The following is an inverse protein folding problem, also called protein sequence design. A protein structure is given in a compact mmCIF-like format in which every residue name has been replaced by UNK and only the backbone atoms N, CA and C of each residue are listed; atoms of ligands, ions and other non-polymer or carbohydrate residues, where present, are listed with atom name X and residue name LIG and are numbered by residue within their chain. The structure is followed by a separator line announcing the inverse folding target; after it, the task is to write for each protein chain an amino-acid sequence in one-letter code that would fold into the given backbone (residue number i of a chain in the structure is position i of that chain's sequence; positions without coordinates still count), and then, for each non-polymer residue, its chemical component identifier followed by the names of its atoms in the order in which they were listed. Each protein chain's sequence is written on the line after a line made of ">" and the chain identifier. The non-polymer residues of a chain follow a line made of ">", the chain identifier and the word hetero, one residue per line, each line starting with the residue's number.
data_IF_354803042049
#
_entry.id   IF_354803042049
#
_cell.length_a   1.000
_cell.length_b   1.000
_cell.length_c   1.000
_cell.angle_alpha   90.00
_cell.angle_beta   90.00
_cell.angle_gamma   90.00
#
_symmetry.space_group_name_H-M   'P 1'
#
loop_
_entity.id
_entity.type
_entity.pdbx_description
1 polymer ?
#
# COMPACT_ATOMS: atom_id res chain seq x y z
N UNK A 1 18.71 10.35 1.50
CA UNK A 1 19.83 9.46 0.81
C UNK A 1 19.78 9.44 -0.65
N UNK A 2 21.21 9.94 -1.21
CA UNK A 2 22.00 9.97 -2.36
C UNK A 2 21.41 8.82 -3.63
N UNK A 3 20.96 9.59 -4.39
CA UNK A 3 20.38 8.81 -5.75
C UNK A 3 21.26 7.94 -6.10
N UNK A 4 21.88 6.61 -6.08
CA UNK A 4 23.01 6.30 -7.00
C UNK A 4 23.05 5.79 -8.25
N UNK A 5 24.09 6.24 -8.83
CA UNK A 5 24.29 5.68 -10.45
C UNK A 5 24.97 4.26 -10.36
N UNK A 6 24.74 3.68 -11.45
CA UNK A 6 25.27 2.00 -11.72
C UNK A 6 25.30 1.46 -12.41
N UNK A 7 26.30 1.07 -13.41
CA UNK A 7 26.08 0.29 -14.81
C UNK A 7 25.12 -0.98 -14.75
N UNK A 8 24.10 -0.70 -16.00
CA UNK A 8 23.28 -1.98 -15.75
C UNK A 8 24.19 -3.50 -16.32
N UNK A 9 25.63 -3.35 -16.72
CA UNK A 9 26.31 -4.51 -16.62
C UNK A 9 26.85 -5.11 -15.66
N UNK A 10 26.58 -4.12 -14.49
CA UNK A 10 27.57 -4.78 -12.63
C UNK A 10 26.25 -5.32 -12.76
N UNK A 11 27.26 -5.87 -11.44
CA UNK A 11 25.95 -6.59 -10.09
C UNK A 11 25.19 -5.86 -9.11
N UNK A 12 24.09 -5.99 -8.98
CA UNK A 12 22.80 -5.51 -8.09
C UNK A 12 24.17 -5.73 -7.05
N UNK A 13 23.92 -4.61 -6.08
CA UNK A 13 24.59 -4.48 -4.58
C UNK A 13 23.78 -5.30 -3.78
N UNK A 14 24.72 -6.11 -3.01
CA UNK A 14 23.87 -6.60 -2.03
C UNK A 14 23.88 -6.53 -0.28
N UNK A 15 24.61 -5.66 -0.68
CA UNK A 15 24.68 -4.93 1.07
C UNK A 15 24.69 -3.23 1.18
N UNK A 16 24.13 -2.24 2.10
CA UNK A 16 24.00 -1.02 2.39
C UNK A 16 25.33 -0.57 2.32
N UNK A 17 26.49 -0.98 2.57
CA UNK A 17 27.65 -0.57 2.14
C UNK A 17 28.08 -0.33 1.19
N UNK A 18 27.99 -1.22 -0.06
CA UNK A 18 28.15 -1.66 -1.17
C UNK A 18 27.18 -0.33 -1.74
N UNK A 19 26.03 -0.34 -1.67
CA UNK A 19 24.74 0.65 -2.09
C UNK A 19 25.84 2.01 -1.65
N UNK A 20 26.44 2.75 -0.76
CA UNK A 20 26.94 3.68 -0.31
C UNK A 20 28.37 3.77 -0.45
N UNK A 21 29.35 3.18 -1.43
CA UNK A 21 30.44 3.35 -1.75
C UNK A 21 30.13 3.64 -3.45
N UNK A 22 28.96 3.25 -3.81
CA UNK A 22 28.49 3.66 -5.39
C UNK A 22 29.10 5.34 -4.94
N UNK A 23 30.06 5.63 -6.35
CA UNK A 23 30.55 6.99 -6.47
C UNK A 23 29.77 7.43 -7.16
N UNK A 24 29.19 7.44 -8.24
CA UNK A 24 28.07 8.14 -9.50
C UNK A 24 26.96 8.28 -8.49
N UNK A 25 26.43 9.69 -8.66
CA UNK A 25 25.02 9.73 -8.10
C UNK A 25 24.19 11.00 -8.48
N UNK A 26 23.16 11.04 -8.33
CA UNK A 26 22.39 12.57 -8.58
C UNK A 26 22.47 13.62 -7.96
N UNK A 27 22.81 14.86 -7.88
CA UNK A 27 23.27 15.69 -7.18
C UNK A 27 21.61 16.51 -7.42
N UNK A 28 21.61 17.49 -6.34
CA UNK A 28 19.96 18.36 -5.90
C UNK A 28 20.49 19.42 -5.64
N UNK A 29 20.26 20.81 -5.68
CA UNK A 29 20.37 22.74 -5.57
C UNK A 29 19.63 22.67 -4.29
N UNK A 30 20.24 23.70 -3.43
CA UNK A 30 19.54 23.59 -1.58
C UNK A 30 18.18 24.01 -1.88
N UNK A 31 17.14 23.94 -3.10
CA UNK A 31 16.08 24.01 -3.13
C UNK A 31 15.57 22.18 -3.69
N UNK A 32 16.22 21.27 -3.77
CA UNK A 32 15.79 19.91 -3.83
C UNK A 32 15.88 19.80 -5.71
N UNK A 33 15.73 21.13 -6.42
CA UNK A 33 15.75 20.30 -7.68
C UNK A 33 17.00 19.82 -8.36
N UNK A 34 16.95 18.70 -9.29
CA UNK A 34 17.68 17.81 -9.68
C UNK A 34 18.84 19.04 -10.24
N UNK A 35 20.30 18.83 -10.32
CA UNK A 35 21.03 19.16 -11.11
C UNK A 35 21.43 18.69 -12.27
N UNK A 36 21.78 19.08 -13.66
CA UNK A 36 21.88 18.40 -14.89
C UNK A 36 23.48 18.69 -15.40
N UNK A 37 24.12 17.53 -14.50
CA UNK A 37 25.29 17.50 -14.35
C UNK A 37 25.85 16.42 -15.64
N UNK A 38 26.73 15.67 -15.45
CA UNK A 38 27.08 14.70 -16.44
C UNK A 38 26.42 13.62 -15.42
N UNK A 39 26.44 13.26 -14.37
CA UNK A 39 25.08 11.99 -14.06
C UNK A 39 24.03 11.97 -13.74
N UNK A 40 23.25 12.90 -14.18
CA UNK A 40 22.05 13.63 -14.52
C UNK A 40 21.62 12.91 -16.29
N UNK A 41 22.87 13.56 -17.00
CA UNK A 41 22.97 12.62 -18.70
C UNK A 41 23.00 11.47 -18.47
N UNK A 42 23.74 10.62 -17.72
CA UNK A 42 24.31 8.75 -17.64
C UNK A 42 22.49 8.75 -16.89
N UNK A 43 21.61 9.12 -15.93
CA UNK A 43 20.74 8.70 -15.73
C UNK A 43 19.53 8.83 -16.40
N UNK A 44 19.79 10.21 -17.37
CA UNK A 44 18.39 10.67 -18.15
C UNK A 44 18.45 9.90 -19.48
N UNK A 45 18.62 8.70 -19.49
CA UNK A 45 18.33 7.71 -20.80
C UNK A 45 17.43 6.75 -20.69
N UNK A 46 16.46 6.32 -21.78
CA UNK A 46 15.75 5.09 -21.93
C UNK A 46 15.72 4.14 -22.51
N UNK A 47 15.83 3.16 -22.29
CA UNK A 47 15.39 1.84 -22.74
C UNK A 47 15.15 0.85 -23.02
N UNK A 48 14.29 0.12 -24.39
CA UNK A 48 13.82 -0.90 -24.48
C UNK A 48 13.37 -1.82 -23.49
N UNK A 49 14.27 -2.54 -22.87
CA UNK A 49 14.97 -3.48 -21.82
C UNK A 49 16.37 -3.39 -21.03
N UNK A 50 16.43 -4.50 -20.17
CA UNK A 50 17.81 -4.50 -19.20
C UNK A 50 18.66 -4.68 -20.50
N UNK A 51 18.10 -5.76 -20.97
CA UNK A 51 19.47 -5.94 -22.82
C UNK A 51 19.94 -4.87 -23.44
N UNK A 52 19.14 -4.03 -23.68
CA UNK A 52 19.33 -2.97 -24.26
C UNK A 52 20.07 -1.67 -23.99
N UNK A 53 19.49 -1.35 -22.13
CA UNK A 53 20.82 -0.18 -21.42
C UNK A 53 22.12 -1.55 -21.12
N UNK A 54 22.12 -2.41 -21.02
CA UNK A 54 23.01 -3.37 -21.06
C UNK A 54 24.63 -3.08 -21.94
N UNK A 55 23.49 -3.33 -23.48
CA UNK A 55 24.45 -3.07 -24.40
C UNK A 55 24.79 -1.44 -24.77
N UNK A 56 24.13 -0.59 -24.64
CA UNK A 56 23.99 1.11 -24.33
C UNK A 56 25.01 1.09 -23.44
N UNK A 57 25.22 0.76 -22.46
CA UNK A 57 26.28 1.42 -21.02
C UNK A 57 25.34 2.20 -20.38
N UNK A 58 24.07 1.81 -20.59
CA UNK A 58 23.04 2.18 -19.09
C UNK A 58 23.28 1.96 -18.17
N UNK A 59 22.48 2.57 -16.95
CA UNK A 59 22.63 3.33 -15.71
C UNK A 59 21.54 2.74 -14.93
N UNK A 60 21.77 2.17 -13.99
CA UNK A 60 20.29 1.88 -12.96
C UNK A 60 20.82 2.67 -12.09
N UNK A 61 19.15 3.28 -11.57
CA UNK A 61 19.09 4.34 -10.76
C UNK A 61 18.37 3.18 -9.28
N UNK A 62 19.78 3.48 -8.49
CA UNK A 62 19.14 2.94 -6.86
C UNK A 62 18.30 4.23 -5.86
N UNK A 63 16.98 4.26 -5.77
CA UNK A 63 16.37 4.99 -4.88
C UNK A 63 15.22 4.61 -4.80
N UNK A 64 14.47 4.23 -3.20
CA UNK A 64 13.63 3.95 -2.77
C UNK A 64 12.28 4.85 -3.81
N UNK A 65 11.52 3.87 -3.60
CA UNK A 65 10.27 4.25 -4.72
C UNK A 65 10.53 4.59 -6.04
N UNK A 66 11.40 4.25 -6.90
CA UNK A 66 11.57 4.31 -7.95
C UNK A 66 10.52 3.43 -8.88
N UNK A 67 10.11 2.21 -8.36
CA UNK A 67 8.96 1.44 -9.23
C UNK A 67 7.69 1.80 -8.08
N UNK A 68 7.94 2.19 -6.56
CA UNK A 68 6.77 2.21 -5.77
C UNK A 68 6.92 3.36 -5.01
N UNK A 69 6.27 4.95 -5.46
CA UNK A 69 5.76 4.97 -6.67
C UNK A 69 5.73 6.05 -7.43
N UNK A 70 7.10 6.52 -7.40
CA UNK A 70 7.69 7.67 -7.99
C UNK A 70 7.08 7.90 -9.30
N UNK A 71 7.41 7.24 -10.32
CA UNK A 71 7.19 6.89 -11.61
C UNK A 71 5.49 6.86 -11.88
N UNK A 72 4.76 6.42 -11.63
CA UNK A 72 3.46 6.66 -11.54
C UNK A 72 2.83 7.94 -11.14
N UNK A 73 3.40 8.60 -9.90
CA UNK A 73 3.13 9.77 -9.58
C UNK A 73 3.48 10.90 -10.46
N UNK A 74 4.86 10.96 -11.03
CA UNK A 74 5.10 11.51 -12.13
C UNK A 74 4.03 11.17 -13.54
N UNK A 75 3.76 10.28 -13.75
CA UNK A 75 2.78 10.19 -14.42
C UNK A 75 1.62 10.60 -14.75
N UNK A 76 0.62 10.56 -13.33
CA UNK A 76 -0.38 10.87 -12.92
C UNK A 76 0.05 12.79 -12.86
N UNK A 77 0.86 13.06 -12.42
CA UNK A 77 1.24 14.89 -12.37
C UNK A 77 1.25 15.21 -13.56
N UNK A 78 1.89 14.82 -14.83
CA UNK A 78 2.17 14.60 -16.07
C UNK A 78 0.75 14.53 -16.86
N UNK A 79 0.01 13.62 -16.62
CA UNK A 79 -1.79 13.66 -17.33
C UNK A 79 -2.20 14.90 -16.90
N UNK A 80 -1.77 15.70 -15.66
CA UNK A 80 -2.73 16.74 -15.34
C UNK A 80 -2.36 17.88 -15.86
N UNK A 81 -1.10 18.00 -15.64
CA UNK A 81 0.12 18.83 -17.19
C UNK A 81 -0.40 18.97 -18.25
N UNK A 82 -0.87 17.96 -19.03
CA UNK A 82 -1.64 17.89 -20.58
C UNK A 82 -2.89 18.02 -20.15
N UNK A 83 -3.71 17.64 -20.04
CA UNK A 83 -4.68 17.71 -19.46
C UNK A 83 -5.56 19.82 -19.41
N UNK A 84 -4.02 20.65 -18.63
CA UNK A 84 -4.18 22.08 -18.44
C UNK A 84 -3.41 22.65 -19.82
N UNK A 85 -2.64 21.97 -20.39
CA UNK A 85 -1.98 22.81 -21.41
C UNK A 85 -2.85 22.62 -22.83
N UNK A 86 -2.81 21.43 -22.75
CA UNK A 86 -4.19 21.45 -24.02
C UNK A 86 -5.92 21.81 -23.79
N UNK A 87 -6.28 22.87 -22.53
CA UNK A 87 -7.32 22.86 -22.52
C UNK A 87 -8.12 22.02 -22.57
N UNK A 88 -8.28 20.73 -22.24
CA UNK A 88 -8.99 19.71 -21.98
C UNK A 88 -10.03 20.01 -21.32
N UNK A 89 -11.28 20.29 -21.15
CA UNK A 89 -12.33 20.24 -20.16
C UNK A 89 -13.20 18.79 -20.09
N UNK A 90 -13.69 17.95 -19.03
CA UNK A 90 -14.11 16.94 -18.49
C UNK A 90 -15.61 17.69 -18.21
N UNK A 91 -16.74 17.00 -18.53
CA UNK A 91 -17.99 17.16 -18.11
C UNK A 91 -17.91 17.06 -16.69
N UNK A 92 -17.59 15.97 -15.53
CA UNK A 92 -17.54 16.09 -14.54
C UNK A 92 -16.45 16.79 -14.01
N UNK A 93 -16.21 17.01 -12.64
CA UNK A 93 -14.78 17.27 -12.30
C UNK A 93 -14.12 16.24 -12.04
N UNK A 94 -12.36 16.19 -12.47
CA UNK A 94 -11.75 15.40 -12.38
C UNK A 94 -10.42 15.57 -11.19
N UNK A 95 -10.72 14.87 -10.26
CA UNK A 95 -9.50 14.92 -8.99
C UNK A 95 -7.83 14.42 -9.03
N UNK A 96 -7.08 14.48 -8.71
CA UNK A 96 -5.84 14.70 -9.11
C UNK A 96 -5.23 14.64 -7.80
N UNK A 97 -5.28 13.14 -6.94
CA UNK A 97 -4.64 12.92 -5.56
C UNK A 97 -3.70 12.57 -5.52
N UNK A 98 -2.93 13.24 -5.09
CA UNK A 98 -1.75 12.26 -4.01
C UNK A 98 -1.85 12.22 -2.25
N UNK A 99 -1.86 10.90 -2.57
CA UNK A 99 -2.40 10.81 -1.35
C UNK A 99 -1.08 9.93 -0.26
N UNK A 100 -1.61 10.31 0.81
CA UNK A 100 -0.46 9.98 1.83
C UNK A 100 -0.56 8.63 2.77
N UNK A 101 0.37 7.82 3.03
CA UNK A 101 0.25 6.72 3.89
C UNK A 101 -0.38 5.50 3.41
N UNK A 102 0.00 5.25 2.35
CA UNK A 102 -0.36 4.11 1.91
C UNK A 102 0.52 3.09 2.62
N UNK A 103 2.00 3.19 2.81
CA UNK A 103 3.10 1.90 3.27
C UNK A 103 3.06 2.27 4.44
N UNK A 104 3.56 1.01 5.06
CA UNK A 104 3.83 0.38 6.41
C UNK A 104 2.52 1.01 7.04
N UNK A 105 2.69 1.88 8.39
CA UNK A 105 1.98 1.91 9.64
C UNK A 105 0.95 3.16 8.86
N UNK A 106 0.99 3.62 8.07
CA UNK A 106 0.08 5.18 7.55
C UNK A 106 -1.01 4.40 7.05
N UNK A 107 -1.47 3.13 6.90
CA UNK A 107 -2.74 2.84 6.96
C UNK A 107 -3.85 3.12 6.45
N UNK A 108 -3.64 3.42 5.13
CA UNK A 108 -4.20 4.46 4.04
C UNK A 108 -4.93 5.38 4.41
N UNK A 109 -4.28 6.15 5.45
CA UNK A 109 -5.25 7.31 6.33
C UNK A 109 -5.43 8.42 4.95
N UNK A 110 -4.65 9.10 3.96
CA UNK A 110 -5.34 9.82 2.92
C UNK A 110 -6.37 9.30 2.00
N UNK A 111 -6.29 8.14 1.48
CA UNK A 111 -7.53 7.86 1.13
C UNK A 111 -8.81 7.26 2.21
N UNK A 112 -8.39 7.27 3.37
CA UNK A 112 -9.80 7.38 4.55
C UNK A 112 -9.99 8.23 4.80
N UNK A 113 -9.05 9.37 4.66
CA UNK A 113 -9.82 11.08 5.01
C UNK A 113 -10.41 11.32 3.82
N UNK A 114 -9.65 10.96 2.71
CA UNK A 114 -10.79 11.28 1.25
C UNK A 114 -12.41 10.86 1.27
N UNK A 115 -12.48 9.13 1.83
CA UNK A 115 -13.84 8.40 1.86
C UNK A 115 -14.48 8.65 2.88
N UNK A 116 -14.20 9.62 3.55
CA UNK A 116 -15.01 9.67 5.17
C UNK A 116 -14.71 7.95 5.95
N UNK A 117 -13.45 7.45 6.06
CA UNK A 117 -13.67 5.79 6.54
C UNK A 117 -13.36 5.63 8.08
N UNK A 118 -14.31 5.82 8.61
CA UNK A 118 -14.58 5.60 10.33
C UNK A 118 -14.04 4.31 10.59
N UNK A 119 -12.86 3.53 10.89
CA UNK A 119 -11.78 2.52 11.14
C UNK A 119 -12.83 1.82 12.40
N UNK A 120 -13.51 2.32 13.42
CA UNK A 120 -14.19 1.67 14.54
C UNK A 120 -15.48 0.96 14.08
N UNK A 121 -15.97 1.61 13.12
CA UNK A 121 -17.40 1.29 12.29
C UNK A 121 -17.01 0.19 10.85
N UNK A 122 -15.68 0.61 10.55
CA UNK A 122 -15.28 -0.49 9.62
C UNK A 122 -15.72 0.33 8.16
N UNK A 123 -16.23 1.13 7.93
CA UNK A 123 -17.57 2.07 6.89
C UNK A 123 -16.88 3.85 6.00
N UNK A 124 -17.23 3.98 5.59
CA UNK A 124 -17.29 4.97 4.69
C UNK A 124 -18.22 5.84 4.30
N UNK A 125 -18.22 7.05 3.22
CA UNK A 125 -19.27 7.58 3.19
C UNK A 125 -19.35 8.48 2.10
N UNK A 126 -18.29 8.32 0.95
CA UNK A 126 -18.12 9.13 -0.30
C UNK A 126 -18.79 10.64 -0.74
N UNK A 127 -18.38 11.36 0.65
CA UNK A 127 -19.55 12.20 0.44
C UNK A 127 -18.83 13.03 -0.83
N UNK A 128 -18.17 13.07 -1.52
CA UNK A 128 -17.44 14.12 -2.92
C UNK A 128 -18.40 12.81 -3.84
N UNK A 129 -19.18 12.18 -3.89
CA UNK A 129 -19.78 11.17 -5.26
C UNK A 129 -18.89 11.41 -5.91
N UNK A 130 -17.65 10.22 -5.80
CA UNK A 130 -16.58 9.82 -7.08
C UNK A 130 -17.82 8.49 -7.57
N UNK A 131 -17.64 8.76 -8.68
CA UNK A 131 -18.15 7.97 -10.05
C UNK A 131 -17.57 6.83 -10.37
N UNK A 132 -15.97 6.77 -10.41
CA UNK A 132 -15.28 6.23 -10.62
C UNK A 132 -13.80 6.46 -10.18
N UNK A 133 -12.78 5.47 -9.27
CA UNK A 133 -11.39 5.66 -9.24
C UNK A 133 -10.54 5.02 -10.07
N UNK A 134 -9.69 5.64 -10.30
CA UNK A 134 -8.55 5.17 -11.35
C UNK A 134 -7.21 5.39 -10.07
N UNK A 135 -6.99 4.25 -9.48
CA UNK A 135 -5.28 4.58 -8.59
C UNK A 135 -4.55 4.18 -10.17
N UNK A 136 -2.68 5.03 -9.69
CA UNK A 136 -1.74 4.78 -10.44
C UNK A 136 -1.02 3.85 -9.01
N UNK A 137 -1.26 2.51 -8.54
CA UNK A 137 0.55 2.35 -7.71
C UNK A 137 0.58 0.70 -8.24
N UNK A 138 0.19 0.10 -9.47
CA UNK A 138 0.85 -0.92 -9.73
C UNK A 138 2.26 -1.18 -10.42
N UNK A 139 3.07 -1.70 -9.76
CA UNK A 139 4.68 -1.64 -10.14
C UNK A 139 4.80 -1.86 -11.83
N UNK A 140 4.15 -2.30 -12.30
CA UNK A 140 4.39 -3.50 -13.89
C UNK A 140 3.52 -2.62 -14.99
N UNK A 141 4.37 -2.59 -16.07
CA UNK A 141 3.49 -2.45 -17.07
C UNK A 141 2.40 -3.50 -18.25
N UNK A 142 0.86 -3.41 -18.29
CA UNK A 142 0.10 -4.44 -18.45
C UNK A 142 -0.62 -5.17 -16.58
N UNK A 143 -0.30 -4.18 -15.74
CA UNK A 143 -0.65 -4.96 -14.48
C UNK A 143 -1.95 -4.32 -14.37
N UNK A 144 -3.10 -4.79 -13.81
CA UNK A 144 -4.50 -3.84 -13.17
C UNK A 144 -4.68 -5.18 -12.02
N UNK A 145 -5.48 -4.48 -11.07
CA UNK A 145 -5.64 -4.91 -9.65
C UNK A 145 -7.22 -4.13 -9.75
N UNK A 146 -8.15 -5.44 -9.33
CA UNK A 146 -9.48 -4.77 -9.08
C UNK A 146 -10.08 -6.18 -8.14
N UNK A 147 -9.37 -6.29 -7.33
CA UNK A 147 -9.47 -7.76 -6.09
C UNK A 147 -8.74 -6.30 -5.41
N UNK A 148 -9.11 -6.51 -4.10
CA UNK A 148 -8.23 -5.88 -3.06
C UNK A 148 -8.30 -6.32 -1.77
N UNK A 149 -7.00 -6.89 -0.99
CA UNK A 149 -6.59 -7.71 -0.13
C UNK A 149 -6.60 -7.24 1.12
N UNK A 150 -7.78 -7.37 1.92
CA UNK A 150 -7.81 -6.72 3.46
C UNK A 150 -7.03 -7.16 4.11
N UNK A 151 -7.27 -6.12 5.39
CA UNK A 151 -5.90 -6.55 6.67
C UNK A 151 -6.32 -6.14 7.55
N UNK A 152 -5.89 -7.03 9.17
CA UNK A 152 -5.54 -6.21 10.00
C UNK A 152 -4.18 -6.33 10.60
N UNK A 153 -3.98 -5.07 10.97
CA UNK A 153 -2.28 -5.29 11.60
C UNK A 153 -2.33 -4.54 12.91
N UNK A 154 -2.38 -5.02 14.28
CA UNK A 154 -1.72 -4.82 15.53
C UNK A 154 -0.64 -4.86 15.80
N UNK A 155 -0.58 -3.60 16.75
CA UNK A 155 0.90 -3.34 17.49
C UNK A 155 0.68 -3.30 19.48
N UNK A 156 1.05 -4.67 19.57
CA UNK A 156 0.44 -4.93 21.08
C UNK A 156 1.90 -4.86 22.02
N UNK A 157 2.06 -3.81 22.84
CA UNK A 157 2.61 -4.07 23.68
C UNK A 157 2.57 -4.10 25.44
N UNK A 158 3.06 -5.19 25.71
CA UNK A 158 3.02 -5.41 26.96
C UNK A 158 4.21 -5.00 27.90
N UNK A 159 3.98 -4.26 29.06
CA UNK A 159 5.22 -3.41 29.81
C UNK A 159 4.96 -3.98 31.36
N UNK A 160 6.50 -4.05 31.56
CA UNK A 160 6.09 -4.82 33.37
C UNK A 160 5.44 -3.51 33.85
N UNK A 161 5.48 -4.46 35.57
CA UNK A 161 4.53 -3.70 36.23
C UNK A 161 5.71 -2.50 36.92
N UNK A 162 5.03 -1.20 37.93
CA UNK A 162 6.29 0.36 37.39
C UNK A 162 7.07 0.33 38.67
N UNK A 163 6.88 -0.56 39.49
CA UNK A 163 7.28 -1.19 40.82
C UNK A 163 8.17 -2.07 40.85
N UNK A 164 8.37 -3.19 39.88
CA UNK A 164 9.13 -4.31 39.39
C UNK A 164 10.31 -3.67 39.85
N UNK A 165 11.05 -4.56 40.74
CA UNK A 165 12.36 -5.18 40.99
C UNK A 165 13.30 -6.68 41.09
N UNK A 166 14.37 -6.30 40.29
CA UNK A 166 14.77 -7.22 40.40
C UNK A 166 15.63 -8.23 41.66
N UNK A 167 15.13 -9.26 41.88
CA UNK A 167 15.07 -10.30 42.82
C UNK A 167 14.32 -9.78 44.18
N UNK A 168 13.43 -9.00 44.13
CA UNK A 168 12.62 -8.70 44.90
C UNK A 168 10.93 -9.58 44.73
N UNK A 169 10.13 -9.35 45.36
CA UNK A 169 8.78 -10.21 45.31
C UNK A 169 8.45 -10.44 44.01
N UNK A 170 7.59 -11.72 44.02
CA UNK A 170 7.64 -12.45 42.42
C UNK A 170 6.27 -11.30 42.11
N UNK A 171 6.42 -11.19 40.75
CA UNK A 171 5.75 -10.09 40.14
C UNK A 171 5.16 -10.85 38.20
N UNK A 172 4.04 -10.28 37.76
CA UNK A 172 3.78 -10.81 36.21
C UNK A 172 4.81 -10.28 35.27
N UNK A 173 5.33 -11.09 34.36
CA UNK A 173 5.89 -10.88 33.66
C UNK A 173 5.29 -10.07 31.98
N UNK A 174 5.84 -9.07 31.64
CA UNK A 174 5.46 -8.57 30.18
C UNK A 174 6.09 -9.71 29.25
N UNK A 175 6.95 -10.02 29.60
CA UNK A 175 7.64 -11.49 28.86
C UNK A 175 6.75 -13.06 28.13
N UNK A 176 6.02 -12.69 29.63
CA UNK A 176 5.21 -13.86 29.84
C UNK A 176 3.63 -13.79 29.64
N UNK A 177 3.41 -12.57 29.56
CA UNK A 177 1.94 -12.01 28.69
C UNK A 177 1.95 -12.21 27.49
N UNK A 178 2.88 -11.43 26.43
CA UNK A 178 3.74 -11.67 25.32
C UNK A 178 3.93 -13.19 24.99
N UNK A 179 4.46 -14.25 25.53
CA UNK A 179 4.41 -15.36 24.73
C UNK A 179 3.18 -16.41 25.44
N UNK A 180 2.48 -15.73 26.27
CA UNK A 180 1.16 -16.62 26.19
C UNK A 180 0.04 -16.30 25.20
N UNK A 181 0.23 -14.35 24.88
CA UNK A 181 -0.37 -14.20 23.54
C UNK A 181 -0.07 -15.36 22.41
N UNK A 182 1.08 -15.29 22.30
CA UNK A 182 1.88 -15.63 20.75
C UNK A 182 1.51 -17.23 21.05
N UNK A 183 0.86 -18.18 22.15
CA UNK A 183 0.93 -19.24 22.15
C UNK A 183 -0.87 -19.49 22.23
N UNK A 184 -1.57 -18.17 22.30
CA UNK A 184 -2.83 -18.55 22.36
C UNK A 184 -3.51 -18.32 20.72
N UNK A 185 -2.53 -17.42 20.16
CA UNK A 185 -2.71 -17.16 18.63
C UNK A 185 -2.54 -18.44 17.99
N UNK A 186 -1.15 -19.10 18.09
CA UNK A 186 -0.62 -20.17 17.11
C UNK A 186 -2.31 -21.69 17.30
N UNK A 187 -2.42 -21.38 18.77
CA UNK A 187 -3.78 -22.82 18.65
C UNK A 187 -4.79 -22.02 18.25
N UNK A 188 -4.85 -21.15 17.39
CA UNK A 188 -6.76 -20.28 16.92
C UNK A 188 -6.07 -21.72 15.44
N UNK A 189 -7.37 -21.93 14.44
CA UNK A 189 -7.38 -22.34 13.11
C UNK A 189 -8.23 -21.74 12.70
N UNK A 190 -8.33 -21.12 11.50
CA UNK A 190 -8.79 -20.38 10.21
C UNK A 190 -9.60 -21.80 9.70
N UNK A 191 -10.74 -21.21 8.97
CA UNK A 191 -11.43 -22.24 7.80
C UNK A 191 -10.46 -22.73 6.91
N UNK A 192 -9.61 -21.79 6.50
CA UNK A 192 -8.70 -22.21 5.78
C UNK A 192 -7.19 -23.17 5.91
N UNK A 193 -7.33 -23.14 7.45
CA UNK A 193 -6.04 -24.13 8.01
C UNK A 193 -6.95 -25.88 8.15
N UNK A 194 -8.28 -25.85 8.63
CA UNK A 194 -8.85 -26.96 8.80
C UNK A 194 -9.51 -27.53 7.15
N UNK A 195 -9.53 -26.18 6.31
CA UNK A 195 -9.97 -27.30 4.85
C UNK A 195 -9.56 -26.18 3.77
N UNK A 196 -8.70 -26.26 2.66
CA UNK A 196 -7.98 -25.78 1.68
C UNK A 196 -9.02 -25.11 0.54
N UNK A 197 -10.72 -26.05 0.98
CA UNK A 197 -11.62 -25.63 0.17
C UNK A 197 -12.39 -24.08 0.66
N UNK A 198 -11.90 -23.83 1.71
CA UNK A 198 -12.21 -22.57 2.58
C UNK A 198 -11.62 -21.23 1.75
N UNK A 199 -12.46 -19.65 1.85
CA UNK A 199 -11.37 -18.65 1.37
C UNK A 199 -9.88 -18.67 1.89
N UNK A 200 -8.87 -18.49 0.95
CA UNK A 200 -7.88 -18.12 2.04
C UNK A 200 -7.36 -17.39 3.05
N UNK A 201 -7.76 -17.39 3.97
CA UNK A 201 -7.38 -16.10 4.86
C UNK A 201 -6.32 -16.58 5.94
N UNK A 202 -4.97 -16.13 6.04
CA UNK A 202 -3.76 -15.85 6.72
C UNK A 202 -3.82 -14.59 8.05
N UNK A 203 -3.23 -15.41 8.41
CA UNK A 203 -2.50 -14.64 10.25
C UNK A 203 -1.19 -14.83 10.73
N UNK A 204 -0.54 -14.32 11.21
CA UNK A 204 0.89 -14.34 11.89
C UNK A 204 0.93 -13.12 12.77
N UNK A 205 1.74 -14.07 14.04
CA UNK A 205 2.70 -12.75 14.87
C UNK A 205 3.98 -12.80 13.91
N UNK A 206 3.91 -11.96 13.00
CA UNK A 206 4.92 -11.35 11.96
C UNK A 206 6.40 -10.87 12.83
N UNK A 207 6.28 -10.35 13.94
CA UNK A 207 7.44 -9.30 14.59
C UNK A 207 6.86 -9.80 16.21
N UNK A 208 8.13 -10.54 17.24
CA UNK A 208 8.06 -10.41 18.55
C UNK A 208 9.43 -10.24 18.71
N UNK A 209 9.58 -8.74 19.79
CA UNK A 209 10.83 -8.07 20.34
C UNK A 209 10.50 -7.44 21.74
N UNK A 210 11.71 -7.61 22.63
CA UNK A 210 11.76 -7.17 23.68
C UNK A 210 12.74 -6.11 24.26
N UNK A 211 12.53 -5.02 24.75
CA UNK A 211 13.69 -4.35 24.70
C UNK A 211 14.72 -4.67 25.46
N UNK A 212 16.15 -4.31 25.05
CA UNK A 212 17.62 -4.60 25.72
C UNK A 212 17.40 -4.95 27.27
N UNK A 213 17.64 -5.78 27.60
CA UNK A 213 17.56 -6.30 29.62
C UNK A 213 19.14 -6.05 29.98
N UNK A 214 19.25 -4.94 31.19
CA UNK A 214 20.64 -5.12 31.50
C UNK A 214 21.00 -6.33 31.97
N UNK A 215 22.68 -6.51 32.16
CA UNK A 215 22.70 -7.45 33.22
C UNK A 215 21.85 -7.71 34.52
N UNK A 216 21.04 -9.18 34.37
CA UNK A 216 21.11 -9.86 35.35
C UNK A 216 19.54 -9.63 35.44
N UNK A 217 18.92 -8.79 34.65
CA UNK A 217 17.64 -8.54 34.47
C UNK A 217 16.60 -9.11 33.20
N UNK A 218 15.41 -8.60 33.57
CA UNK A 218 14.29 -9.04 32.47
C UNK A 218 13.82 -7.98 31.92
N UNK A 219 13.64 -7.87 30.53
CA UNK A 219 13.42 -6.92 29.89
C UNK A 219 11.98 -6.22 29.99
N UNK A 220 12.29 -4.57 30.15
CA UNK A 220 10.73 -4.16 30.85
C UNK A 220 9.51 -3.65 29.45
N UNK A 221 9.76 -4.52 28.44
CA UNK A 221 8.58 -3.99 27.86
C UNK A 221 8.41 -4.76 26.53
N UNK A 222 7.87 -6.01 26.37
CA UNK A 222 8.08 -6.45 24.79
C UNK A 222 6.49 -6.26 24.22
N UNK A 223 6.82 -6.16 22.67
CA UNK A 223 6.26 -6.06 21.87
C UNK A 223 5.81 -7.33 20.80
N UNK A 224 4.67 -7.47 20.44
CA UNK A 224 4.28 -8.22 19.41
C UNK A 224 3.32 -7.36 18.24
N UNK A 225 3.63 -8.06 16.43
CA UNK A 225 3.24 -7.08 15.80
C UNK A 225 2.48 -8.82 14.92
N UNK A 226 0.86 -8.46 14.87
CA UNK A 226 -0.01 -9.70 14.36
C UNK A 226 -0.67 -8.85 12.91
N UNK A 227 -0.31 -9.61 11.94
CA UNK A 227 -0.75 -9.35 10.61
C UNK A 227 -2.14 -10.14 10.11
N UNK A 228 -3.09 -10.44 9.60
CA UNK A 228 -4.19 -10.92 9.28
C UNK A 228 -4.41 -10.37 8.22
N UNK A 229 -4.86 -11.42 6.76
CA UNK A 229 -5.22 -10.85 5.51
C UNK A 229 -6.55 -11.88 4.85
N UNK A 230 -7.48 -11.42 3.99
CA UNK A 230 -8.34 -11.95 3.22
C UNK A 230 -8.88 -11.26 2.49
N UNK A 231 -9.43 -12.01 0.99
CA UNK A 231 -10.04 -11.13 0.22
C UNK A 231 -11.35 -10.85 0.64
N UNK A 232 -11.91 -11.20 1.22
CA UNK A 232 -13.38 -10.97 1.89
C UNK A 232 -13.36 -10.81 3.21
N UNK A 233 -14.15 -9.88 3.43
CA UNK A 233 -14.66 -9.09 4.83
C UNK A 233 -14.75 -9.55 5.88
N UNK A 234 -15.47 -10.75 5.46
CA UNK A 234 -15.97 -11.75 6.69
C UNK A 234 -15.34 -12.65 7.18
N UNK A 235 -15.00 -13.42 6.52
CA UNK A 235 -13.46 -14.62 6.96
C UNK A 235 -12.63 -13.32 7.57
N UNK A 236 -12.20 -12.21 7.45
CA UNK A 236 -10.97 -11.55 7.82
C UNK A 236 -11.51 -10.73 9.23
N UNK A 237 -12.98 -10.81 9.60
CA UNK A 237 -13.81 -10.17 11.03
C UNK A 237 -13.52 -11.15 11.98
N UNK A 238 -13.91 -12.58 11.33
CA UNK A 238 -13.91 -13.48 11.73
C UNK A 238 -13.17 -13.79 12.72
N UNK A 239 -11.88 -14.19 11.62
CA UNK A 239 -10.38 -14.04 12.48
C UNK A 239 -9.89 -13.03 13.53
N UNK A 240 -10.46 -11.99 13.01
CA UNK A 240 -10.22 -10.66 14.13
C UNK A 240 -11.35 -10.76 15.02
N UNK A 241 -12.04 -11.56 15.50
CA UNK A 241 -12.67 -11.90 16.54
C UNK A 241 -12.25 -13.13 17.22
N UNK A 242 -11.51 -13.89 16.81
CA UNK A 242 -10.83 -14.96 17.56
C UNK A 242 -9.73 -14.33 18.26
N UNK A 243 -8.95 -13.69 17.19
CA UNK A 243 -7.65 -13.43 17.61
C UNK A 243 -7.33 -11.72 18.76
N UNK A 244 -7.95 -10.91 18.30
CA UNK A 244 -8.15 -9.60 19.28
C UNK A 244 -7.79 -9.96 20.82
N UNK A 245 -9.42 -10.65 21.48
CA UNK A 245 -9.22 -10.76 22.19
C UNK A 245 -8.33 -11.22 23.59
N UNK A 246 -7.47 -12.56 22.22
CA UNK A 246 -6.13 -13.05 23.02
C UNK A 246 -5.29 -12.36 23.71
N UNK A 247 -4.61 -10.89 23.13
CA UNK A 247 -4.23 -9.77 23.50
C UNK A 247 -4.33 -9.95 25.13
N UNK A 248 -5.61 -9.19 25.55
CA UNK A 248 -6.08 -9.19 26.89
C UNK A 248 -5.56 -10.06 27.75
N UNK A 249 -6.32 -11.39 26.88
CA UNK A 249 -6.33 -12.47 28.01
C UNK A 249 -5.33 -13.44 28.76
N UNK A 250 -4.61 -13.13 27.78
CA UNK A 250 -2.92 -13.15 28.15
C UNK A 250 -2.29 -12.56 29.01
N UNK A 251 -2.48 -11.48 28.64
CA UNK A 251 -2.12 -10.51 30.30
C UNK A 251 -2.76 -10.69 31.26
N UNK A 252 -4.25 -10.75 30.96
CA UNK A 252 -5.24 -10.91 32.26
C UNK A 252 -4.41 -11.90 33.17
N UNK A 253 -4.59 -13.39 32.59
CA UNK A 253 -3.43 -14.58 32.89
C UNK A 253 -2.42 -14.76 33.25
N UNK A 254 -1.62 -13.86 32.56
CA UNK A 254 -0.11 -14.07 33.51
C UNK A 254 -0.88 -13.03 35.12
N UNK A 255 -1.18 -11.82 35.08
CA UNK A 255 -1.42 -11.01 36.35
C UNK A 255 -2.28 -12.37 37.25
N UNK A 256 -2.93 -12.59 36.50
CA UNK A 256 -3.90 -13.56 37.70
C UNK A 256 -3.05 -14.76 38.29
N UNK A 257 -2.25 -15.42 38.09
CA UNK A 257 -1.28 -15.80 38.70
C UNK A 257 -0.55 -15.22 39.91
N UNK A 258 -0.67 -13.94 39.92
CA UNK A 258 -0.06 -13.41 41.01
C UNK A 258 -0.94 -13.02 41.57
N UNK A 259 -2.45 -13.06 41.69
CA UNK A 259 -3.64 -12.60 42.35
C UNK A 259 -4.23 -11.32 42.14
N UNK A 260 -3.70 -10.59 40.66
CA UNK A 260 -3.36 -9.44 40.67
C UNK A 260 -4.55 -8.77 39.11
N UNK A 261 -5.90 -8.13 39.03
CA UNK A 261 -6.66 -8.06 37.86
C UNK A 261 -5.95 -6.67 36.90
N UNK A 262 -6.25 -6.91 35.80
CA UNK A 262 -5.84 -5.62 34.94
C UNK A 262 -6.10 -4.33 35.51
N UNK A 263 -5.42 -3.22 35.69
CA UNK A 263 -5.20 -1.92 36.24
C UNK A 263 -5.04 -1.65 37.20
N UNK A 264 -4.60 -2.82 37.92
CA UNK A 264 -3.99 -3.10 39.38
C UNK A 264 -2.75 -2.06 39.41
N UNK A 265 -2.11 -1.51 40.15
CA UNK A 265 -0.82 -0.96 39.94
C UNK A 265 0.37 -1.70 39.79
N UNK A 266 0.28 -2.98 40.22
CA UNK A 266 1.22 -3.89 40.49
C UNK A 266 1.26 -5.09 38.98
N UNK A 267 -0.09 -4.76 38.71
CA UNK A 267 0.11 -5.38 36.73
C UNK A 267 0.66 -5.30 35.88
N UNK A 268 0.94 -6.31 35.08
CA UNK A 268 1.45 -5.79 34.02
C UNK A 268 0.56 -5.07 32.93
N UNK A 269 0.36 -4.06 31.71
CA UNK A 269 0.18 -3.09 31.35
C UNK A 269 0.15 -3.62 30.00
N UNK A 270 -0.81 -3.34 29.24
CA UNK A 270 -1.29 -3.45 27.39
C UNK A 270 -1.77 -1.94 27.09
N UNK A 271 -0.58 -1.92 25.66
CA UNK A 271 -1.45 -0.85 24.97
C UNK A 271 -1.45 -1.56 23.02
N UNK A 272 -2.43 -1.52 23.06
CA UNK A 272 -2.81 -2.03 21.62
C UNK A 272 -2.94 -0.66 20.90
N UNK A 273 -2.47 -0.82 19.59
CA UNK A 273 -2.08 0.20 18.99
C UNK A 273 -2.60 -0.75 17.66
N UNK A 274 -3.81 -0.40 16.82
CA UNK A 274 -3.98 -0.49 15.51
C UNK A 274 -4.04 0.30 14.60
N UNK A 275 -2.80 -0.08 13.46
CA UNK A 275 -2.65 0.70 12.64
C UNK A 275 -2.75 -0.04 11.46
N UNK A 276 -3.27 -1.24 11.03
CA UNK A 276 -3.87 -1.71 9.87
C UNK A 276 -5.15 -2.19 10.20
N UNK A 277 -6.03 -1.57 9.42
CA UNK A 277 -7.20 -1.70 8.71
C UNK A 277 -7.40 -1.11 7.39
N UNK A 278 -7.39 -2.43 6.85
CA UNK A 278 -7.44 -2.11 5.37
C UNK A 278 -8.95 -3.07 5.02
N UNK A 279 -10.06 -2.52 4.46
CA UNK A 279 -11.14 -3.02 4.29
C UNK A 279 -10.87 -3.89 2.97
N UNK A 280 -11.48 -4.88 2.72
CA UNK A 280 -11.03 -6.41 1.85
C UNK A 280 -12.29 -5.82 0.35
N UNK A 281 -11.71 -6.20 -0.99
CA UNK A 281 -13.14 -6.04 -1.55
C UNK A 281 -12.28 -6.97 -2.68
N UNK A 282 -13.90 -7.77 -2.59
CA UNK A 282 -13.68 -8.64 -4.28
C UNK A 282 -15.03 -8.46 -5.31
N UNK A 283 -14.73 -8.05 -6.36
CA UNK A 283 -15.75 -7.78 -6.92
C UNK A 283 -16.37 -9.10 -7.00
N UNK A 284 -17.86 -8.52 -7.39
CA UNK A 284 -19.09 -10.19 -7.93
C UNK A 284 -19.03 -9.87 -9.36
N UNK A 285 -19.12 -9.20 -9.72
CA UNK A 285 -19.13 -8.56 -11.48
C UNK A 285 -17.66 -7.74 -11.58
N UNK A 286 -17.12 -8.08 -13.23
CA UNK A 286 -16.28 -7.55 -13.64
C UNK A 286 -16.69 -6.69 -14.71
N UNK A 287 -18.27 -6.10 -15.01
CA UNK A 287 -18.63 -5.88 -15.90
C UNK A 287 -19.64 -4.72 -15.46
N UNK A 288 -18.32 -3.87 -14.44
CA UNK A 288 -18.55 -2.61 -14.13
C UNK A 288 -17.90 -1.45 -14.63
N UNK A 289 -18.35 -0.37 -14.72
CA UNK A 289 -17.77 0.62 -15.63
C UNK A 289 -16.25 0.95 -15.78
N UNK A 290 -15.99 0.75 -14.55
CA UNK A 290 -14.07 0.98 -14.61
C UNK A 290 -13.45 0.30 -14.97
N UNK A 291 -13.98 -1.01 -14.91
CA UNK A 291 -13.48 -2.42 -15.34
C UNK A 291 -13.80 -2.06 -17.00
N UNK A 292 -15.09 -1.98 -17.46
CA UNK A 292 -15.25 -1.86 -18.83
C UNK A 292 -14.41 -0.82 -19.77
N UNK A 293 -13.86 0.69 -18.65
CA UNK A 293 -13.17 1.57 -19.34
C UNK A 293 -11.70 1.62 -19.61
N UNK A 294 -10.95 0.26 -18.20
CA UNK A 294 -9.44 -0.18 -18.32
C UNK A 294 -9.41 -0.46 -19.52
N UNK A 295 -10.26 -2.12 -19.95
CA UNK A 295 -10.08 -3.27 -20.84
C UNK A 295 -10.19 -2.40 -22.50
N UNK A 296 -11.17 -1.32 -22.31
CA UNK A 296 -11.27 -0.60 -23.35
C UNK A 296 -10.30 0.32 -23.95
N UNK A 297 -9.45 1.18 -23.19
CA UNK A 297 -8.88 2.07 -23.19
C UNK A 297 -7.45 1.67 -23.50
N UNK A 298 -7.04 0.04 -22.96
CA UNK A 298 -5.91 -0.74 -23.19
C UNK A 298 -5.86 -0.99 -24.93
N UNK A 299 -7.30 -1.74 -25.32
CA UNK A 299 -7.44 -2.20 -26.47
C UNK A 299 -7.82 -0.43 -27.77
N UNK A 300 -8.22 0.53 -27.49
CA UNK A 300 -8.28 1.63 -27.91
C UNK A 300 -6.81 2.46 -28.33
N UNK A 301 -5.78 2.38 -27.09
CA UNK A 301 -4.64 2.79 -27.16
C UNK A 301 -3.35 1.84 -27.76
N UNK A 302 -3.79 0.58 -27.41
CA UNK A 302 -2.69 -0.36 -28.41
C UNK A 302 -1.80 -0.52 -27.19
N UNK A 303 -1.86 -0.02 -25.98
CA UNK A 303 -0.77 -0.96 -25.17
C UNK A 303 -1.57 -1.88 -23.45
N UNK A 304 -0.69 -2.19 -23.32
CA UNK A 304 -1.19 -2.99 -21.99
C UNK A 304 -2.25 -3.76 -22.04
N UNK A 305 -2.62 -4.33 -23.74
CA UNK A 305 -3.53 -5.64 -23.57
C UNK A 305 -3.00 -6.76 -23.42
N UNK A 306 -4.04 -6.99 -22.22
CA UNK A 306 -4.21 -8.45 -21.34
C UNK A 306 -5.33 -9.02 -22.55
N UNK A 307 -4.76 -10.99 -21.90
CA UNK A 307 -6.02 -11.46 -22.41
C UNK A 307 -6.93 -12.07 -21.91
N UNK A 308 -6.72 -11.46 -20.47
CA UNK A 308 -7.99 -11.83 -19.48
C UNK A 308 -7.74 -10.90 -18.30
N UNK A 309 -8.86 -10.44 -17.10
CA UNK A 309 -8.57 -9.43 -16.64
C UNK A 309 -7.75 -10.50 -15.43
N UNK A 310 -6.75 -10.21 -14.05
CA UNK A 310 -6.63 -10.75 -13.27
C UNK A 310 -7.67 -10.89 -11.86
N UNK A 311 -7.38 -11.73 -11.93
CA UNK A 311 -8.81 -11.69 -9.98
C UNK A 311 -8.24 -11.83 -8.59
N UNK A 312 -6.52 -12.25 -8.89
CA UNK A 312 -5.47 -11.79 -7.23
C UNK A 312 -6.10 -10.90 -6.82
N UNK A 313 -5.96 -11.04 -5.65
CA UNK A 313 -6.21 -9.29 -4.69
C UNK A 313 -4.70 -9.31 -4.10
N UNK A 314 -4.94 -7.59 -4.43
CA UNK A 314 -3.69 -7.09 -3.54
C UNK A 314 -3.81 -6.04 -2.71
N UNK A 315 -3.01 -5.46 -1.81
CA UNK A 315 -3.33 -4.58 -0.74
C UNK A 315 -3.04 -3.40 -1.40
N UNK A 316 -3.55 -2.09 -1.32
CA UNK A 316 -3.49 -1.03 -2.40
C UNK A 316 -4.08 0.39 -1.55
N UNK A 317 -3.77 1.38 -1.85
CA UNK A 317 -4.93 2.76 -1.36
C UNK A 317 -6.26 2.67 -1.85
N UNK A 318 -6.47 1.54 -2.95
CA UNK A 318 -7.65 1.59 -3.91
C UNK A 318 -8.35 0.38 -2.83
N UNK A 319 -8.26 -0.43 -1.79
CA UNK A 319 -9.21 -1.04 -0.62
C UNK A 319 -10.33 0.17 -0.16
N UNK A 320 -9.95 1.68 0.08
CA UNK A 320 -11.19 1.97 0.78
C UNK A 320 -11.95 2.67 -0.50
N UNK A 321 -11.95 2.68 -1.56
CA UNK A 321 -12.81 3.55 -2.99
C UNK A 321 -13.86 2.43 -2.98
N UNK A 322 -13.04 1.05 -3.31
CA UNK A 322 -13.54 -0.33 -3.36
C UNK A 322 -14.89 -0.87 -2.22
N UNK A 323 -14.01 -0.87 -1.25
CA UNK A 323 -15.04 -0.93 -0.05
C UNK A 323 -16.26 -0.28 -0.03
N UNK A 324 -16.32 1.37 -0.02
CA UNK A 324 -17.54 2.23 0.24
C UNK A 324 -18.42 2.23 -1.14
N UNK A 325 -18.02 1.14 -2.14
CA UNK A 325 -19.17 0.60 -3.11
C UNK A 325 -18.62 1.75 -4.65
N UNK A 326 -17.34 2.12 -5.16
CA UNK A 326 -16.95 2.93 -5.80
C UNK A 326 -16.44 2.18 -7.09
N UNK A 327 -16.83 2.08 -8.10
CA UNK A 327 -15.90 1.15 -8.81
C UNK A 327 -14.43 1.69 -9.38
N UNK A 328 -13.36 0.64 -9.36
CA UNK A 328 -12.17 1.29 -9.02
C UNK A 328 -11.36 0.42 -9.75
N UNK A 329 -10.12 0.69 -10.34
CA UNK A 329 -9.42 0.13 -11.17
C UNK A 329 -7.91 0.55 -10.44
N UNK A 330 -7.08 0.09 -10.10
CA UNK A 330 -5.77 -0.12 -9.99
C UNK A 330 -4.27 -0.43 -10.96
N UNK A 331 -3.80 0.45 -11.62
CA UNK A 331 -3.21 -0.21 -12.84
C UNK A 331 -1.69 0.86 -12.76
N UNK A 332 -0.86 0.56 -13.75
CA UNK A 332 0.82 0.99 -13.81
C UNK A 332 0.37 1.98 -15.04
N UNK A 333 1.20 3.31 -14.33
CA UNK A 333 1.49 3.95 -15.77
C UNK A 333 2.89 3.99 -16.12
N UNK A 334 3.70 3.93 -15.17
CA UNK A 334 5.21 4.81 -15.20
C UNK A 334 5.91 3.21 -16.38
N UNK A 335 6.54 3.77 -17.05
CA UNK A 335 7.39 3.00 -17.77
C UNK A 335 9.13 2.38 -17.99
N UNK A 336 9.32 1.05 -17.37
CA UNK A 336 10.47 0.65 -16.84
C UNK A 336 10.78 -0.42 -17.27
N UNK A 337 12.31 -0.38 -18.40
CA UNK A 337 13.32 -1.14 -19.04
C UNK A 337 13.56 -2.77 -17.95
N UNK A 338 13.66 -2.45 -16.55
CA UNK A 338 13.95 -2.99 -15.86
C UNK A 338 13.64 -2.58 -14.12
N UNK A 339 13.05 -3.04 -13.46
CA UNK A 339 13.49 -2.97 -11.85
C UNK A 339 13.78 -3.80 -10.97
N UNK A 340 13.71 -3.39 -9.40
CA UNK A 340 14.15 -4.50 -8.68
C UNK A 340 14.32 -3.78 -7.07
N UNK A 341 14.14 -5.14 -6.44
CA UNK A 341 14.28 -4.53 -4.86
C UNK A 341 13.64 -3.51 -4.28
N UNK A 342 12.31 -3.65 -5.03
CA UNK A 342 10.88 -2.85 -4.08
C UNK A 342 11.09 -3.19 -2.52
N UNK A 343 10.66 -2.24 -2.04
CA UNK A 343 10.33 -2.82 -0.33
C UNK A 343 11.91 -2.96 0.24
N UNK A 344 13.20 -2.84 -0.34
CA UNK A 344 14.09 -3.21 0.09
C UNK A 344 15.47 -2.01 0.62
N UNK A 345 16.55 -1.83 0.79
CA UNK A 345 17.24 -1.05 0.81
C UNK A 345 18.13 -0.90 -0.26
N UNK A 346 18.08 -1.53 -1.59
CA UNK A 346 18.48 -1.67 -2.84
C UNK A 346 17.62 -1.47 -3.87
N UNK A 347 16.48 -0.87 -3.84
CA UNK A 347 15.01 -0.50 -4.77
C UNK A 347 15.90 0.65 -5.65
N UNK A 348 15.77 -0.30 -7.13
CA UNK A 348 16.26 0.97 -8.65
C UNK A 348 15.35 0.13 -9.79
N UNK A 349 15.44 1.15 -10.46
CA UNK A 349 15.75 0.53 -11.41
C UNK A 349 16.02 1.43 -13.12
N UNK A 350 15.67 1.23 -14.04
CA UNK A 350 16.34 1.79 -15.67
C UNK A 350 14.78 2.13 -15.94
N UNK A 351 14.86 2.94 -16.59
CA UNK A 351 13.52 3.96 -17.34
C UNK A 351 13.56 3.56 -18.92
N UNK A 352 12.28 3.20 -19.07
CA UNK A 352 11.81 2.49 -20.22
C UNK A 352 11.39 3.43 -21.59
N UNK A 353 10.78 2.76 -22.99
CA UNK A 353 10.89 3.53 -23.22
C UNK A 353 9.93 4.80 -23.22
N UNK A 354 9.84 5.55 -24.18
CA UNK A 354 9.30 7.20 -23.76
C UNK A 354 7.96 6.88 -24.81
N UNK A 355 8.00 6.50 -25.64
CA UNK A 355 6.59 6.34 -26.04
C UNK A 355 5.83 5.73 -25.68
N UNK A 356 6.08 4.14 -25.01
CA UNK A 356 4.91 3.43 -24.18
C UNK A 356 4.50 4.84 -22.86
N UNK A 357 5.44 5.14 -22.26
CA UNK A 357 4.88 6.33 -21.13
C UNK A 357 3.96 7.19 -21.76
N UNK A 358 3.96 8.05 -22.97
CA UNK A 358 3.39 8.29 -23.37
C UNK A 358 1.96 7.92 -23.62
N UNK A 359 1.88 6.50 -23.88
CA UNK A 359 0.76 6.17 -24.75
C UNK A 359 0.43 5.58 -22.87
N UNK A 360 0.80 5.47 -22.16
CA UNK A 360 0.43 5.06 -20.68
C UNK A 360 -0.52 6.05 -20.39
N UNK A 361 0.10 7.29 -20.30
CA UNK A 361 0.02 8.59 -19.99
C UNK A 361 -1.63 9.40 -20.52
N UNK A 362 -1.37 8.82 -21.74
CA UNK A 362 -2.76 9.02 -22.44
C UNK A 362 -3.69 8.26 -21.81
N UNK A 363 -3.52 6.75 -22.31
CA UNK A 363 -4.44 6.02 -21.81
C UNK A 363 -5.08 6.27 -20.22
N UNK A 364 -4.42 6.77 -18.97
CA UNK A 364 -5.06 7.24 -18.24
C UNK A 364 -6.11 8.47 -17.78
N UNK A 365 -5.85 9.69 -18.99
CA UNK A 365 -6.01 10.72 -19.79
C UNK A 365 -7.28 10.34 -20.23
N UNK A 366 -7.55 8.80 -20.67
CA UNK A 366 -8.64 8.71 -21.58
C UNK A 366 -9.55 8.02 -20.94
N UNK A 367 -9.54 7.20 -19.63
CA UNK A 367 -9.74 6.17 -18.79
C UNK A 367 -10.71 7.31 -17.95
N UNK A 368 -10.35 8.92 -17.22
CA UNK A 368 -10.52 9.56 -16.76
C UNK A 368 -11.46 10.62 -17.65
N UNK A 369 -11.83 10.81 -18.90
CA UNK A 369 -11.88 11.47 -19.79
C UNK A 369 -13.60 10.60 -20.16
N UNK A 370 -13.46 9.10 -20.69
CA UNK A 370 -14.50 8.17 -20.51
C UNK A 370 -15.46 8.20 -19.58
N UNK A 371 -15.29 7.65 -17.98
CA UNK A 371 -16.10 7.88 -16.97
C UNK A 371 -16.41 9.54 -16.83
N UNK A 372 -15.97 10.51 -17.20
CA UNK A 372 -16.27 12.05 -16.62
C UNK A 372 -17.18 12.94 -18.06
N UNK A 373 -16.30 12.32 -19.14
CA UNK A 373 -17.28 13.15 -20.04
C UNK A 373 -16.21 13.85 -20.39
N UNK A 374 -16.71 14.95 -21.31
CA UNK A 374 -15.93 15.81 -22.01
C UNK A 374 -16.50 16.70 -23.10
N UNK A 375 -15.58 18.20 -23.30
CA UNK A 375 -16.14 18.82 -24.19
C UNK A 375 -15.52 18.27 -25.44
N UNK A 376 -15.49 18.28 -26.50
CA UNK A 376 -14.66 18.85 -28.06
C UNK A 376 -14.44 19.91 -28.20
N UNK A 377 -13.46 20.07 -29.18
CA UNK A 377 -13.06 21.06 -29.99
C UNK A 377 -13.93 21.62 -30.91
N UNK A 378 -14.73 21.22 -31.26
CA UNK A 378 -15.66 21.51 -32.34
C UNK A 378 -17.31 22.27 -31.47
N UNK A 379 -17.25 22.09 -30.12
CA UNK A 379 -18.08 22.25 -28.98
C UNK A 379 -18.86 20.77 -28.43
N UNK A 380 -18.76 20.38 -29.03
CA UNK A 380 -19.51 19.16 -28.83
C UNK A 380 -19.70 18.23 -27.44
N UNK A 381 -20.53 18.19 -26.80
CA UNK A 381 -20.19 17.19 -25.65
C UNK A 381 -20.43 15.82 -25.34
N UNK A 382 -19.36 15.39 -25.10
CA UNK A 382 -19.54 13.64 -25.05
C UNK A 382 -19.83 13.41 -23.78
N UNK A 383 -20.87 12.68 -23.55
CA UNK A 383 -21.79 12.74 -22.33
C UNK A 383 -20.39 11.48 -21.67
N UNK A 384 -21.06 11.97 -20.29
CA UNK A 384 -20.28 10.94 -19.04
C UNK A 384 -20.73 9.44 -18.83
N UNK A 385 -20.23 8.26 -19.38
CA UNK A 385 -20.18 6.95 -18.94
C UNK A 385 -20.53 6.08 -18.04
N UNK A 386 -19.79 6.85 -16.73
CA UNK A 386 -20.12 6.61 -15.21
C UNK A 386 -21.45 7.39 -14.59
N UNK A 387 -22.39 7.16 -14.22
CA UNK A 387 -23.75 7.41 -13.57
C UNK A 387 -22.96 8.10 -12.42
N UNK A 388 -23.94 9.09 -11.93
CA UNK A 388 -23.92 9.31 -10.30
C UNK A 388 -24.08 8.30 -9.78
N UNK A 389 -23.42 8.27 -8.76
CA UNK A 389 -23.90 7.06 -7.81
C UNK A 389 -24.55 7.40 -6.28
N UNK A 390 -24.71 8.26 -6.04
CA UNK A 390 -25.68 8.75 -4.69
C UNK A 390 -25.33 10.49 -4.84
N UNK A 391 -26.03 10.78 -3.66
CA UNK A 391 -25.95 12.44 -3.60
C UNK A 391 -24.18 12.72 -3.27
N UNK A 392 -23.84 14.41 -3.27
CA UNK A 392 -22.59 14.67 -2.77
C UNK A 392 -23.31 14.73 -1.23
N UNK A 393 -22.95 14.27 -0.01
CA UNK A 393 -23.69 14.25 1.51
C UNK A 393 -22.75 14.05 2.51
N UNK A 394 -22.50 14.01 3.34
CA UNK A 394 -21.73 14.10 4.77
C UNK A 394 -23.02 12.91 5.50
N UNK A 395 -23.82 13.19 5.27
CA UNK A 395 -25.08 12.19 5.94
C UNK A 395 -24.46 10.98 5.71
N UNK A 396 -24.78 10.01 6.77
CA UNK A 396 -24.33 8.96 6.73
C UNK A 396 -24.81 7.99 5.89
N UNK A 397 -24.22 7.72 4.85
CA UNK A 397 -24.10 6.46 4.25
C UNK A 397 -23.15 5.83 4.74
N UNK A 398 -23.51 5.04 5.81
CA UNK A 398 -22.39 4.18 6.49
C UNK A 398 -21.51 3.43 6.11
#
# INVERSE_FOLDING_TARGET
>A
MPVKLQKASEAIVATPEALAAIKDELHFDKNGKIIQDENYKKAYVRYASLEDAQKKGGYRIYVPGFADAMGNTTGVMTAAIMMKKYNIKPVYDIWVCGTTGEEGKGNLCGMKQLYGYNQDTGKGNNALNFVANFGADSTRPGSGTLNYLGSYRFEVKYTEPEGYKQGGAEAPSALMAMTRSIAKISDIKSPWDLDKKAERTTYTVGVASCDAAAPGERSRSCTLMVDMRSPTQGPLSAMRSQIEPTFKAAMDEENAKYGLKSGDKNAVKMELVWFGDRPAHQRKNFNDIATQIYWQTAQTVGIDQIKALKTNSSSLNDNVPAAVGVPTVNFNVHTVAASGGGHTFNEWGIPGNAQDEGKRIFRMILMGLTAAGYHTSTGDVVKPTAAPIGARTTEEMY
#
